data_IF_398512138984
#
_entry.id   IF_398512138984
#
_cell.length_a   1.000
_cell.length_b   1.000
_cell.length_c   1.000
_cell.angle_alpha   90.00
_cell.angle_beta   90.00
_cell.angle_gamma   90.00
#
_symmetry.space_group_name_H-M   'P 1'
#
loop_
_entity.id
_entity.type
_entity.pdbx_description
1 polymer ?
#
# COMPACT_ATOMS: atom_id res chain seq x y z
N UNK A 1 16.65 42.13 32.83
CA UNK A 1 17.00 40.58 33.28
C UNK A 1 15.50 39.71 32.83
N UNK A 2 15.59 38.62 31.97
CA UNK A 2 14.86 38.81 31.00
C UNK A 2 14.23 37.55 31.29
N UNK A 3 12.87 38.01 30.68
CA UNK A 3 11.58 37.15 30.22
C UNK A 3 11.81 35.97 29.23
N UNK A 4 12.24 34.28 30.07
CA UNK A 4 12.60 33.28 28.62
C UNK A 4 11.13 33.15 28.22
N UNK A 5 11.43 33.07 26.78
CA UNK A 5 10.85 32.69 25.69
C UNK A 5 11.13 31.07 25.38
N UNK A 6 9.98 31.16 25.91
CA UNK A 6 10.03 29.07 26.08
C UNK A 6 9.13 28.11 25.09
N UNK A 7 10.01 28.14 24.56
CA UNK A 7 10.04 27.52 23.34
C UNK A 7 8.75 27.12 22.53
N UNK A 8 8.10 27.06 21.71
CA UNK A 8 6.86 26.55 20.59
C UNK A 8 7.13 24.79 20.84
N UNK A 9 6.11 24.55 21.00
CA UNK A 9 5.88 22.72 21.45
C UNK A 9 5.45 22.26 19.86
N UNK A 10 6.47 22.80 19.20
CA UNK A 10 6.84 22.17 17.35
C UNK A 10 6.77 20.60 17.75
N UNK A 11 6.02 19.80 18.29
CA UNK A 11 5.76 18.32 17.60
C UNK A 11 4.26 17.80 18.22
N UNK A 12 3.42 18.54 17.82
CA UNK A 12 1.86 18.28 17.77
C UNK A 12 1.69 18.68 16.10
N UNK A 13 2.03 17.96 15.38
CA UNK A 13 2.16 17.90 13.82
C UNK A 13 1.90 16.74 13.63
N UNK A 14 1.09 15.72 13.83
CA UNK A 14 -0.15 14.44 13.11
C UNK A 14 -1.50 15.28 13.75
N UNK A 15 -2.00 15.78 13.33
CA UNK A 15 -3.73 15.76 13.37
C UNK A 15 -4.45 14.89 13.14
N UNK A 16 -5.52 14.03 14.76
CA UNK A 16 -6.05 12.99 14.18
C UNK A 16 -6.65 13.55 12.68
N UNK A 17 -6.80 11.89 12.14
CA UNK A 17 -7.43 11.92 11.16
C UNK A 17 -7.77 13.52 9.81
N UNK A 18 -6.59 13.46 9.45
CA UNK A 18 -6.64 13.38 7.35
C UNK A 18 -7.49 12.31 7.58
N UNK A 19 -8.97 12.88 6.33
CA UNK A 19 -9.88 12.11 6.25
C UNK A 19 -9.15 11.02 5.14
N UNK A 20 -9.66 9.54 6.14
CA UNK A 20 -8.67 8.36 5.36
C UNK A 20 -9.38 8.11 4.13
N UNK A 21 -10.35 8.65 3.60
CA UNK A 21 -11.05 8.48 2.39
C UNK A 21 -10.14 9.41 1.24
N UNK A 22 -9.58 11.11 1.92
CA UNK A 22 -8.89 11.73 1.12
C UNK A 22 -8.06 11.23 0.79
N UNK A 23 -7.01 10.54 1.94
CA UNK A 23 -5.80 10.04 1.81
C UNK A 23 -5.92 8.65 0.52
N UNK A 24 -6.83 8.02 0.61
CA UNK A 24 -7.22 6.84 -0.49
C UNK A 24 -7.10 7.61 -2.06
N UNK A 25 -7.82 8.27 -2.28
CA UNK A 25 -8.08 9.14 -3.30
C UNK A 25 -6.76 9.64 -3.68
N UNK A 26 -6.09 10.20 -2.94
CA UNK A 26 -4.71 10.90 -3.14
C UNK A 26 -3.88 9.73 -3.78
N UNK A 27 -3.86 8.75 -2.68
CA UNK A 27 -3.05 7.40 -3.20
C UNK A 27 -3.48 6.86 -4.54
N UNK A 28 -4.75 6.70 -4.80
CA UNK A 28 -4.98 6.43 -6.24
C UNK A 28 -4.31 7.47 -6.95
N UNK A 29 -4.25 8.63 -6.95
CA UNK A 29 -4.02 9.77 -8.06
C UNK A 29 -2.16 9.34 -8.10
N UNK A 30 -1.71 9.19 -6.98
CA UNK A 30 -0.23 8.85 -7.35
C UNK A 30 0.17 7.33 -7.89
N UNK A 31 -0.75 6.46 -7.46
CA UNK A 31 -0.58 4.84 -8.58
C UNK A 31 -0.62 4.90 -9.56
N UNK A 32 -1.93 6.09 -10.58
CA UNK A 32 -1.84 6.38 -11.73
C UNK A 32 -0.71 6.83 -12.13
N UNK A 33 0.43 8.26 -11.59
CA UNK A 33 1.27 8.75 -11.77
C UNK A 33 2.17 7.44 -12.02
N UNK A 34 2.40 6.56 -11.05
CA UNK A 34 3.59 5.85 -10.73
C UNK A 34 3.48 4.79 -12.43
N UNK A 35 2.62 4.44 -12.26
CA UNK A 35 2.00 3.53 -13.86
C UNK A 35 2.83 4.19 -14.87
N UNK A 36 2.24 5.24 -15.31
CA UNK A 36 2.62 6.15 -16.09
C UNK A 36 3.96 5.91 -16.67
N UNK A 37 4.75 5.84 -15.33
CA UNK A 37 6.42 5.73 -15.66
C UNK A 37 7.31 4.52 -15.87
N UNK A 38 6.15 3.09 -15.89
CA UNK A 38 6.38 2.15 -15.65
C UNK A 38 6.68 1.60 -17.60
N UNK A 39 8.16 1.36 -18.03
CA UNK A 39 8.33 0.64 -18.80
C UNK A 39 6.79 -0.39 -19.36
N UNK A 40 6.67 0.28 -20.71
CA UNK A 40 5.42 -1.20 -21.31
C UNK A 40 6.33 -1.96 -21.99
N UNK A 41 7.88 -2.25 -22.33
CA UNK A 41 8.37 -3.31 -23.49
C UNK A 41 9.85 -3.10 -22.41
N UNK A 42 10.60 -4.60 -22.31
CA UNK A 42 11.63 -4.13 -21.68
C UNK A 42 12.19 -6.20 -21.05
N UNK A 43 13.40 -5.92 -20.61
CA UNK A 43 13.09 -7.08 -19.82
C UNK A 43 12.50 -7.36 -18.45
N UNK A 44 11.59 -8.54 -17.92
CA UNK A 44 11.32 -8.44 -17.45
C UNK A 44 11.52 -8.21 -16.21
N UNK A 45 13.41 -7.94 -15.35
CA UNK A 45 13.70 -7.69 -14.50
C UNK A 45 13.18 -5.74 -13.90
N UNK A 46 13.65 -5.36 -15.60
CA UNK A 46 13.66 -4.25 -15.72
C UNK A 46 11.94 -3.54 -15.18
N UNK A 47 10.97 -4.07 -16.12
CA UNK A 47 9.76 -4.01 -15.55
C UNK A 47 8.77 -4.07 -14.02
N UNK A 48 9.62 -5.31 -13.62
CA UNK A 48 9.22 -5.60 -11.88
C UNK A 48 9.86 -4.79 -11.31
N UNK A 49 11.15 -4.20 -11.58
CA UNK A 49 11.83 -2.73 -10.47
C UNK A 49 11.35 -1.72 -10.84
N UNK A 50 10.46 -1.42 -12.22
CA UNK A 50 9.87 -0.22 -12.37
C UNK A 50 8.56 -0.47 -11.93
N UNK A 51 8.32 -1.33 -11.66
CA UNK A 51 6.86 -2.25 -11.40
C UNK A 51 6.72 -1.73 -9.31
N UNK A 52 7.77 -1.85 -8.91
CA UNK A 52 7.66 -1.67 -7.31
C UNK A 52 7.43 -0.13 -7.29
N UNK A 53 5.97 -0.12 -5.98
CA UNK A 53 5.62 1.07 -6.08
C UNK A 53 5.37 1.12 -4.23
N UNK A 54 6.25 -0.25 -3.23
CA UNK A 54 6.45 0.44 -1.92
C UNK A 54 6.49 1.22 -1.48
N UNK A 55 7.66 2.44 -1.89
CA UNK A 55 7.54 3.31 -1.26
C UNK A 55 6.68 4.34 -0.94
N UNK A 56 5.93 4.11 -2.41
CA UNK A 56 4.84 5.11 -2.40
C UNK A 56 3.89 4.42 -1.48
N UNK A 57 3.16 3.34 -1.55
CA UNK A 57 2.01 3.09 -0.24
C UNK A 57 2.33 3.22 1.18
N UNK A 58 4.11 2.77 1.66
CA UNK A 58 4.59 3.13 3.09
C UNK A 58 4.01 4.83 3.08
N UNK A 59 3.90 5.62 2.00
CA UNK A 59 3.87 7.10 2.54
C UNK A 59 2.36 7.27 2.88
N UNK A 60 1.60 6.20 2.44
CA UNK A 60 -0.17 6.64 2.63
C UNK A 60 -0.40 5.40 3.99
N UNK A 61 0.41 4.58 4.32
CA UNK A 61 0.09 3.55 5.29
C UNK A 61 1.65 3.54 5.92
N UNK A 62 1.60 4.65 6.98
CA UNK A 62 3.08 4.10 7.75
C UNK A 62 3.12 3.20 8.62
N UNK A 63 4.27 2.45 8.48
CA UNK A 63 4.34 1.50 9.56
C UNK A 63 3.73 2.08 11.27
N UNK A 64 3.33 0.32 11.51
CA UNK A 64 2.48 0.45 12.45
C UNK A 64 1.46 0.88 12.64
N UNK A 65 0.71 1.52 11.43
CA UNK A 65 -0.48 2.14 11.21
C UNK A 65 -1.42 0.93 11.83
N UNK A 66 -3.19 1.36 12.42
CA UNK A 66 -3.73 0.41 12.16
C UNK A 66 -4.21 -0.66 10.65
N UNK A 67 -4.33 -1.91 10.90
CA UNK A 67 -4.80 -2.59 9.95
C UNK A 67 -6.05 -2.11 9.35
N UNK A 68 -7.37 -1.30 10.29
CA UNK A 68 -8.95 -0.81 9.96
C UNK A 68 -8.08 0.22 9.30
N UNK A 69 -7.35 1.18 9.41
CA UNK A 69 -7.13 2.69 8.90
C UNK A 69 -6.52 2.33 7.30
N UNK A 70 -5.34 1.06 7.28
CA UNK A 70 -5.20 0.50 6.68
C UNK A 70 -5.89 0.50 4.77
N UNK A 71 -6.34 -0.32 5.67
CA UNK A 71 -7.97 -0.81 4.95
C UNK A 71 -8.85 -0.14 4.46
N UNK A 72 -9.07 0.76 5.18
CA UNK A 72 -10.09 1.93 4.57
C UNK A 72 -8.96 3.08 4.06
N UNK A 73 -8.28 3.57 3.84
CA UNK A 73 -6.88 3.40 3.04
C UNK A 73 -6.86 3.23 1.51
N UNK A 74 -6.99 1.92 1.67
CA UNK A 74 -6.55 1.16 0.56
C UNK A 74 -8.41 0.92 -0.27
N UNK A 75 -9.62 0.62 0.07
CA UNK A 75 -10.82 0.51 -0.26
C UNK A 75 -11.35 2.03 -0.93
N UNK A 76 -10.83 2.90 -0.30
CA UNK A 76 -11.07 4.55 -0.79
C UNK A 76 -9.91 4.91 -1.90
N UNK A 77 -8.59 3.92 -2.41
CA UNK A 77 -8.01 3.97 -3.39
C UNK A 77 -8.44 3.15 -4.55
N UNK A 78 -9.24 1.72 -3.95
CA UNK A 78 -10.05 1.41 -5.31
C UNK A 78 -9.99 -0.10 -5.12
N UNK A 79 -9.18 -0.55 -4.23
CA UNK A 79 -8.66 -1.56 -4.12
C UNK A 79 -9.69 -2.51 -3.53
N UNK A 80 -9.93 -4.07 -3.68
CA UNK A 80 -10.54 -5.13 -3.14
C UNK A 80 -9.22 -5.19 -2.46
N UNK A 81 -10.22 -5.15 -0.91
CA UNK A 81 -9.60 -5.66 0.61
C UNK A 81 -9.50 -7.06 0.55
N UNK A 82 -9.12 -7.58 0.78
CA UNK A 82 -9.09 -9.49 1.26
C UNK A 82 -9.52 -9.31 2.47
N UNK A 83 -10.48 -10.66 2.77
CA UNK A 83 -9.97 -10.96 4.73
C UNK A 83 -8.30 -11.37 5.04
N UNK A 84 -8.55 -10.96 6.49
CA UNK A 84 -7.56 -11.20 7.64
C UNK A 84 -7.51 -12.39 7.69
N UNK A 85 -5.90 -12.87 7.04
CA UNK A 85 -5.58 -13.95 7.43
C UNK A 85 -5.67 -14.91 8.53
N UNK A 86 -5.88 -16.13 9.29
CA UNK A 86 -5.71 -16.61 10.52
C UNK A 86 -4.43 -16.99 10.31
N UNK A 87 -3.92 -17.00 11.76
CA UNK A 87 -2.68 -17.77 12.34
C UNK A 87 -2.35 -18.70 11.34
N UNK A 88 -3.11 -19.95 10.79
CA UNK A 88 -3.16 -21.22 10.99
C UNK A 88 -3.49 -20.97 9.13
N UNK A 89 -3.47 -19.97 8.34
CA UNK A 89 -3.58 -19.90 6.76
C UNK A 89 -2.93 -21.24 6.26
N UNK A 90 -3.66 -22.06 5.30
CA UNK A 90 -3.03 -22.90 4.73
C UNK A 90 -2.45 -22.10 3.33
N UNK A 91 -1.48 -23.12 2.55
CA UNK A 91 -0.79 -22.79 1.62
C UNK A 91 0.96 -22.47 1.93
N UNK A 92 1.64 -22.29 0.77
CA UNK A 92 2.86 -22.13 0.94
C UNK A 92 3.74 -20.89 0.71
N UNK A 93 2.89 -20.06 0.53
CA UNK A 93 3.17 -18.84 -0.14
C UNK A 93 3.91 -17.98 1.08
N UNK A 94 4.92 -16.98 0.81
CA UNK A 94 5.66 -16.56 1.53
C UNK A 94 4.43 -15.43 1.97
N UNK A 95 3.61 -14.91 1.94
CA UNK A 95 2.88 -13.71 2.10
C UNK A 95 1.50 -14.05 1.98
N UNK A 96 1.70 -15.53 3.14
CA UNK A 96 0.19 -16.40 3.20
C UNK A 96 -0.78 -15.81 4.41
N UNK A 97 0.14 -14.85 5.06
CA UNK A 97 -0.50 -14.00 6.40
C UNK A 97 -0.75 -12.50 6.22
N UNK A 98 -0.28 -12.20 5.00
CA UNK A 98 -0.46 -10.76 4.68
C UNK A 98 -2.03 -10.65 4.46
N UNK A 99 -2.48 -9.50 4.68
CA UNK A 99 -3.56 -8.72 4.19
C UNK A 99 -3.16 -8.37 2.96
N UNK A 100 -3.89 -9.20 1.92
CA UNK A 100 -3.68 -8.57 0.40
C UNK A 100 -4.66 -7.56 -0.27
N UNK A 101 -4.55 -6.68 -0.33
CA UNK A 101 -5.32 -5.50 -1.72
C UNK A 101 -5.13 -6.10 -2.76
N UNK A 102 -6.39 -5.77 -4.17
CA UNK A 102 -5.85 -6.13 -5.17
C UNK A 102 -7.11 -4.50 -6.06
N UNK A 103 -5.93 -4.30 -6.75
CA UNK A 103 -7.40 -3.80 -8.22
C UNK A 103 -7.11 -4.37 -9.47
N UNK A 104 -7.31 -5.63 -9.61
CA UNK A 104 -7.32 -6.32 -10.98
C UNK A 104 -7.83 -5.51 -12.09
N UNK A 105 -7.11 -5.91 -13.07
CA UNK A 105 -7.54 -5.35 -14.38
C UNK A 105 -7.37 -3.91 -14.84
N UNK A 106 -6.14 -3.59 -13.75
CA UNK A 106 -5.84 -2.02 -13.11
C UNK A 106 -6.00 -1.22 -14.49
N UNK A 107 -4.94 -1.92 -15.82
CA UNK A 107 -4.96 -1.41 -17.06
C UNK A 107 -4.87 -2.87 -18.04
N UNK A 108 -5.76 -3.16 -18.75
CA UNK A 108 -5.80 -3.46 -19.97
C UNK A 108 -5.18 -2.97 -20.91
N UNK A 109 -4.20 -3.60 -22.13
CA UNK A 109 -4.09 -3.02 -23.32
C UNK A 109 -4.55 -3.05 -24.28
N UNK A 110 -5.01 -3.49 -25.00
CA UNK A 110 -5.81 -3.90 -26.63
C UNK A 110 -4.80 -5.12 -27.19
N UNK A 111 -3.58 -5.11 -26.65
CA UNK A 111 -3.05 -6.05 -26.89
C UNK A 111 -2.55 -7.37 -26.11
N UNK A 112 -3.49 -8.18 -25.91
CA UNK A 112 -3.24 -9.10 -24.47
C UNK A 112 -2.70 -8.92 -23.23
N UNK A 113 -2.15 -8.16 -23.07
CA UNK A 113 -1.60 -7.53 -21.27
C UNK A 113 -2.38 -7.37 -20.20
N UNK A 114 -2.87 -7.52 -18.98
CA UNK A 114 -3.15 -7.15 -17.95
C UNK A 114 -2.71 -7.08 -16.82
N UNK A 115 -2.19 -5.40 -16.66
CA UNK A 115 -1.69 -5.45 -15.36
C UNK A 115 -2.66 -4.87 -13.76
N UNK A 116 -2.43 -5.77 -12.84
CA UNK A 116 -3.13 -5.55 -11.27
C UNK A 116 -2.31 -4.46 -10.73
N UNK A 117 -2.49 -4.80 -9.52
CA UNK A 117 -1.79 -3.63 -8.86
C UNK A 117 -2.19 -4.48 -7.62
N UNK A 118 -1.45 -4.80 -6.58
CA UNK A 118 -1.12 -5.55 -5.49
C UNK A 118 -0.66 -4.70 -4.72
N UNK A 119 -1.48 -4.87 -2.95
CA UNK A 119 -0.45 -3.92 -1.60
C UNK A 119 -0.77 -5.30 -1.10
N UNK A 120 0.31 -5.70 -0.07
CA UNK A 120 0.86 -6.73 0.92
C UNK A 120 0.68 -5.80 2.13
N UNK A 121 -0.17 -5.87 3.09
CA UNK A 121 0.04 -5.49 4.62
C UNK A 121 0.94 -6.71 5.72
N UNK A 122 1.43 -6.77 5.77
CA UNK A 122 2.36 -7.88 6.79
C UNK A 122 1.60 -7.61 8.35
N UNK A 123 1.74 -8.29 9.06
CA UNK A 123 1.45 -8.35 10.58
C UNK A 123 2.87 -8.65 10.95
N UNK A 124 2.83 -8.27 12.51
CA UNK A 124 4.13 -9.09 13.24
C UNK A 124 4.60 -10.38 13.10
N UNK A 125 2.93 -10.76 13.43
CA UNK A 125 3.31 -12.38 13.69
C UNK A 125 1.93 -12.89 12.57
N UNK A 126 2.01 -14.20 12.55
CA UNK A 126 0.58 -14.36 11.80
C UNK A 126 -0.91 -14.30 12.79
N UNK A 127 -1.83 -13.78 11.97
CA UNK A 127 -3.00 -13.71 12.97
C UNK A 127 -3.03 -12.40 14.06
N UNK A 128 -1.92 -11.62 14.19
CA UNK A 128 -1.82 -10.56 14.98
C UNK A 128 -2.10 -9.19 14.05
N UNK A 129 -3.27 -8.43 13.93
CA UNK A 129 -3.68 -7.52 13.39
C UNK A 129 -3.34 -6.16 14.48
N UNK A 130 -3.61 -6.63 16.02
CA UNK A 130 -3.67 -5.30 17.01
C UNK A 130 -1.92 -4.72 16.96
N UNK A 131 -1.05 -5.20 16.50
CA UNK A 131 0.12 -4.38 16.90
C UNK A 131 0.45 -3.95 15.50
N UNK A 132 -0.43 -3.55 14.59
CA UNK A 132 -0.66 -2.40 13.63
C UNK A 132 0.19 -3.24 12.30
N UNK A 133 0.46 -2.50 10.98
CA UNK A 133 1.16 -3.24 10.17
C UNK A 133 2.53 -3.16 10.20
N UNK A 134 3.10 -4.52 10.18
CA UNK A 134 4.48 -4.85 10.41
C UNK A 134 5.13 -4.27 9.15
N UNK A 135 5.02 -5.02 7.96
CA UNK A 135 5.46 -4.37 6.56
C UNK A 135 4.64 -4.32 5.46
N UNK A 136 4.67 -3.22 4.33
CA UNK A 136 4.43 -3.17 3.32
C UNK A 136 4.50 -3.36 2.01
N UNK A 137 3.98 -4.38 1.70
CA UNK A 137 5.00 -4.12 -0.17
C UNK A 137 3.44 -4.13 -0.93
N UNK A 138 3.93 -3.40 -2.46
CA UNK A 138 3.40 -3.09 -3.51
C UNK A 138 3.99 -2.74 -4.69
N UNK A 139 3.15 -3.40 -5.56
CA UNK A 139 3.94 -3.48 -6.88
C UNK A 139 2.96 -3.62 -8.11
N UNK A 140 3.29 -3.22 -9.28
CA UNK A 140 2.14 -3.56 -10.34
C UNK A 140 2.79 -4.84 -10.85
N UNK A 141 1.91 -5.78 -11.60
CA UNK A 141 2.22 -7.13 -12.09
C UNK A 141 1.60 -7.02 -13.42
N UNK A 142 2.17 -7.15 -14.56
CA UNK A 142 1.80 -7.16 -15.81
C UNK A 142 1.78 -8.86 -16.22
N UNK A 143 0.68 -9.39 -16.72
CA UNK A 143 0.72 -10.72 -17.49
C UNK A 143 0.72 -10.19 -18.71
N UNK A 144 1.25 -11.26 -19.72
CA UNK A 144 0.82 -11.25 -21.35
C UNK A 144 0.26 -12.71 -21.29
N UNK A 145 -1.02 -12.35 -21.74
CA UNK A 145 -1.91 -13.83 -22.62
C UNK A 145 -1.21 -14.45 -23.98
#
# INVERSE_FOLDING_TARGET
MPLYFALAPWASLASPWQDLEVLGKRFRIEIDKAYQKVPKSGSTQEIDKAGDITWLAVRYIPLGSSFDDAEVILRAAGFAVGARPGPNQPGNLPHRYDVVARIEQYRTSLLFSRTDVSVLLSPKAPGDFQDGVSAVFASFTTSYL
#
